data_IF_850076189189
#
_entry.id   IF_850076189189
#
_cell.length_a   1.000
_cell.length_b   1.000
_cell.length_c   1.000
_cell.angle_alpha   90.00
_cell.angle_beta   90.00
_cell.angle_gamma   90.00
#
_symmetry.space_group_name_H-M   'P 1'
#
loop_
_entity.id
_entity.type
_entity.pdbx_description
1 polymer ?
#
# COMPACT_ATOMS: atom_id res chain seq x y z
N UNK A 1 -17.62 -10.33 -0.64
CA UNK A 1 -17.79 -9.30 -1.51
C UNK A 1 -17.67 -9.06 -2.76
N UNK A 2 -18.25 -8.91 -4.17
CA UNK A 2 -17.32 -9.39 -5.09
C UNK A 2 -16.79 -7.72 -6.00
N UNK A 3 -15.57 -8.04 -6.67
CA UNK A 3 -15.28 -6.27 -7.13
C UNK A 3 -15.02 -7.06 -8.91
N UNK A 4 -15.77 -6.14 -9.50
CA UNK A 4 -15.47 -6.57 -10.81
C UNK A 4 -14.68 -5.52 -11.35
N UNK A 5 -13.19 -6.17 -12.18
CA UNK A 5 -12.41 -4.95 -12.50
C UNK A 5 -12.18 -5.18 -13.95
N UNK A 6 -12.29 -4.12 -15.00
CA UNK A 6 -11.95 -4.11 -16.64
C UNK A 6 -10.52 -4.08 -16.81
N UNK A 7 -9.59 -5.31 -17.08
CA UNK A 7 -8.59 -5.45 -17.25
C UNK A 7 -7.69 -5.37 -18.83
N UNK A 8 -6.56 -4.69 -19.14
CA UNK A 8 -6.63 -4.54 -20.57
C UNK A 8 -5.63 -5.90 -20.83
N UNK A 9 -5.99 -6.30 -22.13
CA UNK A 9 -5.43 -7.55 -23.01
C UNK A 9 -3.89 -7.64 -22.39
N UNK A 10 -2.94 -7.22 -22.30
CA UNK A 10 -1.71 -7.24 -21.68
C UNK A 10 -1.85 -7.58 -20.15
N UNK A 11 -2.79 -7.09 -19.50
CA UNK A 11 -2.74 -7.79 -18.06
C UNK A 11 -3.19 -9.32 -18.09
N UNK A 12 -4.82 -9.79 -19.12
CA UNK A 12 -5.29 -10.54 -19.06
C UNK A 12 -3.95 -11.88 -19.45
N UNK A 13 -3.40 -11.58 -20.20
CA UNK A 13 -2.24 -12.58 -20.98
C UNK A 13 -1.48 -13.22 -19.80
N UNK A 14 -0.94 -11.73 -19.18
CA UNK A 14 -0.09 -12.08 -17.46
C UNK A 14 -0.66 -13.27 -17.31
N UNK A 15 -1.76 -12.88 -16.65
CA UNK A 15 -2.85 -13.50 -15.94
C UNK A 15 -2.86 -15.05 -16.22
N UNK A 16 -3.33 -15.32 -17.44
CA UNK A 16 -3.39 -16.62 -18.17
C UNK A 16 -1.97 -17.38 -18.30
N UNK A 17 -0.76 -16.35 -18.55
CA UNK A 17 0.01 -17.24 -18.82
C UNK A 17 1.03 -17.88 -17.05
N UNK A 18 0.60 -16.76 -16.15
CA UNK A 18 1.26 -16.87 -14.90
C UNK A 18 -0.23 -18.34 -14.22
N UNK A 19 -1.22 -18.44 -14.45
CA UNK A 19 -2.47 -19.34 -14.55
C UNK A 19 -1.83 -20.84 -14.74
N UNK A 20 -1.49 -20.70 -16.10
CA UNK A 20 -0.96 -21.89 -17.35
C UNK A 20 0.25 -22.73 -16.21
N UNK A 21 0.91 -21.57 -15.95
CA UNK A 21 2.93 -22.00 -15.13
C UNK A 21 2.00 -22.73 -13.81
N UNK A 22 1.40 -22.04 -13.07
CA UNK A 22 1.55 -22.44 -11.41
C UNK A 22 0.39 -23.37 -11.33
N UNK A 23 -1.01 -23.68 -12.00
CA UNK A 23 -2.05 -24.03 -11.69
C UNK A 23 -3.07 -23.29 -10.99
N UNK A 24 -2.86 -21.64 -10.44
CA UNK A 24 -3.54 -21.46 -9.71
C UNK A 24 -4.55 -20.37 -10.56
N UNK A 25 -5.56 -19.89 -9.57
CA UNK A 25 -6.35 -19.27 -10.45
C UNK A 25 -5.84 -17.93 -10.92
N UNK A 26 -6.66 -16.97 -11.77
CA UNK A 26 -6.56 -15.92 -11.74
C UNK A 26 -6.60 -14.44 -10.66
N UNK A 27 -8.05 -15.36 -9.92
CA UNK A 27 -8.16 -14.73 -8.37
C UNK A 27 -7.42 -14.64 -7.50
N UNK A 28 -6.65 -15.75 -7.75
CA UNK A 28 -5.59 -15.71 -6.70
C UNK A 28 -4.53 -14.45 -6.97
N UNK A 29 -4.22 -14.31 -8.30
CA UNK A 29 -3.25 -13.77 -8.54
C UNK A 29 -3.38 -12.30 -8.50
N UNK A 30 -4.87 -12.00 -8.26
CA UNK A 30 -5.46 -10.49 -8.46
C UNK A 30 -5.26 -10.00 -7.04
N UNK A 31 -5.97 -11.44 -5.99
CA UNK A 31 -5.92 -11.05 -5.08
C UNK A 31 -4.71 -10.41 -3.97
N UNK A 32 -3.82 -11.08 -4.62
CA UNK A 32 -2.35 -11.32 -4.15
C UNK A 32 -1.61 -9.68 -4.46
N UNK A 33 -1.94 -9.66 -5.67
CA UNK A 33 -1.46 -7.82 -6.25
C UNK A 33 -2.15 -7.19 -5.27
N UNK A 34 -3.35 -7.07 -5.02
CA UNK A 34 -3.98 -6.38 -4.16
C UNK A 34 -3.47 -6.49 -2.82
N UNK A 35 -3.37 -7.81 -2.02
CA UNK A 35 -3.05 -7.30 -0.92
C UNK A 35 -1.37 -6.52 -0.52
N UNK A 36 -0.63 -6.72 -1.85
CA UNK A 36 0.90 -6.73 -1.68
C UNK A 36 0.67 -5.09 -1.97
N UNK A 37 -0.16 -4.32 -2.89
CA UNK A 37 -0.31 -2.90 -2.68
C UNK A 37 -1.26 -2.04 -1.67
N UNK A 38 -1.71 -2.84 -1.09
CA UNK A 38 -3.14 -2.64 0.11
C UNK A 38 -2.12 -1.73 1.23
N UNK A 39 -0.70 -2.60 1.73
CA UNK A 39 -0.02 -2.49 2.85
C UNK A 39 0.96 -0.73 2.74
N UNK A 40 1.21 -0.77 1.49
CA UNK A 40 1.68 0.81 0.85
C UNK A 40 1.03 1.43 0.86
N UNK A 41 0.20 1.36 0.52
CA UNK A 41 -1.00 2.55 0.53
C UNK A 41 -1.40 3.04 1.85
N UNK A 42 -1.83 1.75 2.65
CA UNK A 42 -2.09 2.33 3.99
C UNK A 42 -1.45 2.94 5.13
N UNK A 43 -0.15 2.67 4.77
CA UNK A 43 1.22 3.47 5.58
C UNK A 43 0.80 4.88 4.74
N UNK A 44 1.04 5.27 3.32
CA UNK A 44 1.10 6.39 2.73
C UNK A 44 -0.42 7.19 3.45
N UNK A 45 -1.80 6.55 3.58
CA UNK A 45 -2.88 7.26 4.00
C UNK A 45 -2.47 7.90 5.58
N UNK A 46 -1.81 6.75 6.35
CA UNK A 46 -1.45 6.75 7.90
C UNK A 46 -0.64 7.65 8.52
N UNK A 47 0.29 7.88 6.78
CA UNK A 47 1.25 8.93 7.24
C UNK A 47 0.50 10.65 7.20
N UNK A 48 -0.19 10.56 5.61
CA UNK A 48 -0.52 11.95 5.11
C UNK A 48 -2.11 12.26 6.41
N UNK A 49 -2.87 11.54 7.15
CA UNK A 49 -3.60 11.85 8.36
C UNK A 49 -3.25 11.95 9.31
N UNK A 50 -1.52 11.29 9.63
CA UNK A 50 -1.43 12.20 10.85
C UNK A 50 -0.18 13.20 10.54
N UNK A 51 0.04 13.79 9.65
CA UNK A 51 0.51 14.96 9.05
C UNK A 51 -0.60 16.07 9.23
N UNK A 52 -1.44 15.45 8.55
CA UNK A 52 -2.73 16.89 8.57
C UNK A 52 -3.73 16.95 10.16
N UNK A 53 -3.35 15.91 11.13
CA UNK A 53 -3.97 16.20 12.14
C UNK A 53 -2.55 16.86 12.89
N UNK A 54 -1.65 17.31 12.99
CA UNK A 54 -0.36 17.37 13.45
C UNK A 54 -0.57 19.21 13.08
N UNK A 55 -0.93 19.12 11.41
CA UNK A 55 -0.89 20.64 11.07
C UNK A 55 -2.35 21.36 11.80
N UNK A 56 -3.21 20.73 11.80
CA UNK A 56 -4.41 21.36 12.26
C UNK A 56 -4.42 21.20 14.15
N UNK A 57 -3.42 20.75 14.79
CA UNK A 57 -3.44 20.55 16.38
C UNK A 57 -2.91 21.92 16.77
N UNK A 58 -1.85 22.80 15.74
CA UNK A 58 -1.64 23.76 16.22
C UNK A 58 0.01 24.06 16.64
N UNK A 59 0.21 22.61 16.82
CA UNK A 59 1.43 22.25 17.53
C UNK A 59 3.16 22.48 16.84
N UNK A 60 3.81 22.91 17.69
CA UNK A 60 5.27 23.14 16.99
C UNK A 60 5.86 21.74 16.56
N UNK A 61 6.73 21.70 15.48
CA UNK A 61 7.64 20.38 15.53
C UNK A 61 8.80 20.66 16.09
N UNK A 62 9.36 19.60 16.10
CA UNK A 62 10.76 19.34 16.93
C UNK A 62 11.57 18.87 16.17
N UNK A 63 13.15 19.65 16.15
CA UNK A 63 14.53 19.18 15.04
C UNK A 63 14.52 17.47 15.44
N UNK A 64 14.77 17.03 14.72
CA UNK A 64 15.18 15.16 14.28
C UNK A 64 16.32 15.08 15.62
N UNK A 65 17.34 15.88 15.52
CA UNK A 65 18.44 15.58 16.41
C UNK A 65 18.19 15.91 17.85
N UNK A 66 17.02 16.63 18.25
CA UNK A 66 16.72 16.44 19.98
C UNK A 66 15.77 15.22 19.66
N UNK A 67 14.85 14.84 19.09
CA UNK A 67 14.73 13.44 18.99
C UNK A 67 15.79 12.32 19.00
N UNK A 68 16.43 12.29 18.73
CA UNK A 68 17.73 11.36 18.66
C UNK A 68 18.19 11.30 19.83
N UNK A 69 18.51 12.35 20.28
CA UNK A 69 19.06 12.57 21.47
C UNK A 69 18.03 12.02 22.75
N UNK A 70 17.06 12.13 22.58
CA UNK A 70 16.19 11.70 23.52
C UNK A 70 15.99 10.31 23.92
N UNK A 71 16.02 9.68 22.74
CA UNK A 71 16.28 8.42 22.13
C UNK A 71 16.77 7.49 22.30
N UNK A 72 18.18 8.08 22.59
CA UNK A 72 19.46 7.44 22.33
C UNK A 72 20.13 6.43 21.25
N UNK A 73 19.59 7.58 20.12
CA UNK A 73 20.06 6.94 18.76
C UNK A 73 20.64 8.02 18.00
#
# INVERSE_FOLDING_TARGET
>A
MTISIRLTPDEENRLDELTSRTGRSRSFYVRQALREHLDDLDDAYAADTSLDAFETSGRKSRPLSAVKAKLGL
#
